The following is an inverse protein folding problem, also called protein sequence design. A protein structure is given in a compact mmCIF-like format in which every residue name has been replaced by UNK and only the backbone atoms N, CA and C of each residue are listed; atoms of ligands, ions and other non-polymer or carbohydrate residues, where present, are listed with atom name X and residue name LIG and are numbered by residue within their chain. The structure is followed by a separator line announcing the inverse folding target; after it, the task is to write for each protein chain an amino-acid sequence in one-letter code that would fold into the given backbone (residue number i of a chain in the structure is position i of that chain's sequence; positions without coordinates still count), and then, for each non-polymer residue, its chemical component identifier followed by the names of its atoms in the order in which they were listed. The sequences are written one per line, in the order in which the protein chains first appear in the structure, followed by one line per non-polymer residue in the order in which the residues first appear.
data_IF_168252299047
#
_entry.id   IF_168252299047
#
_cell.length_a   1.000
_cell.length_b   1.000
_cell.length_c   1.000
_cell.angle_alpha   90.00
_cell.angle_beta   90.00
_cell.angle_gamma   90.00
#
_symmetry.space_group_name_H-M   'P 1'
#
loop_
_entity.id
_entity.type
_entity.pdbx_description
1 polymer ?
#
# COMPACT_ATOMS: atom_id res chain seq x y z
N UNK A 1 -5.00 21.90 -1.73
CA UNK A 1 -5.31 20.43 -0.59
C UNK A 1 -5.05 20.39 0.40
N UNK A 2 -5.35 20.09 1.19
CA UNK A 2 -4.60 20.17 2.43
C UNK A 2 -4.13 19.09 3.04
N UNK A 3 -2.57 18.85 3.64
CA UNK A 3 -2.18 17.55 3.85
C UNK A 3 -2.91 16.66 4.31
N UNK A 4 -3.16 15.68 3.71
CA UNK A 4 -4.08 14.44 4.35
C UNK A 4 -4.03 13.84 5.98
N UNK A 5 -4.39 13.75 6.95
CA UNK A 5 -3.67 13.41 8.06
C UNK A 5 -3.37 12.20 8.11
N UNK A 6 -2.28 12.06 8.50
CA UNK A 6 -1.10 10.83 8.81
C UNK A 6 -2.06 9.65 9.46
N UNK A 7 -2.34 8.82 8.54
CA UNK A 7 -2.97 7.47 8.97
C UNK A 7 -2.20 6.55 9.86
N UNK A 8 -2.65 6.08 10.26
CA UNK A 8 -1.78 4.54 10.90
C UNK A 8 -1.86 3.38 10.21
N UNK A 9 -1.15 2.58 10.09
CA UNK A 9 -0.90 1.03 9.53
C UNK A 9 -2.16 0.55 9.77
N UNK A 10 -2.89 0.65 10.73
CA UNK A 10 -4.31 -0.27 10.75
C UNK A 10 -5.24 0.35 10.08
N UNK A 11 -5.50 1.62 10.09
CA UNK A 11 -6.24 2.47 9.18
C UNK A 11 -6.04 2.20 7.56
N UNK A 12 -4.39 2.50 7.16
CA UNK A 12 -4.42 1.87 5.94
C UNK A 12 -4.54 0.50 5.46
N UNK A 13 -4.49 -0.55 6.42
CA UNK A 13 -4.76 -1.78 6.31
C UNK A 13 -6.51 -1.59 5.87
N UNK A 14 -7.26 -1.79 6.76
CA UNK A 14 -8.54 -1.49 6.81
C UNK A 14 -9.28 -0.78 5.35
N UNK A 15 -8.64 0.52 5.05
CA UNK A 15 -8.90 1.01 4.01
C UNK A 15 -8.97 0.28 2.56
N UNK A 16 -7.38 -0.12 2.56
CA UNK A 16 -6.91 -1.31 1.42
C UNK A 16 -7.82 -2.16 0.81
N UNK A 17 -8.23 -3.37 2.53
CA UNK A 17 -8.75 -4.44 2.79
C UNK A 17 -10.42 -3.95 1.59
N UNK A 18 -10.73 -3.18 2.47
CA UNK A 18 -12.33 -2.43 1.32
C UNK A 18 -12.24 -2.54 0.08
N UNK A 19 -11.28 -1.72 -0.11
CA UNK A 19 -10.69 -1.41 -1.81
C UNK A 19 -10.91 -2.34 -2.90
N UNK A 20 -10.48 -3.76 -1.92
CA UNK A 20 -9.60 -5.15 -2.28
C UNK A 20 -10.87 -5.89 -2.43
N UNK A 21 -11.86 -5.89 -1.51
CA UNK A 21 -13.00 -6.30 -1.24
C UNK A 21 -14.47 -5.42 -1.98
N UNK A 22 -14.33 -4.44 -2.54
CA UNK A 22 -15.44 -3.74 -3.26
C UNK A 22 -15.35 -4.47 -4.44
N UNK A 23 -16.26 -3.86 -5.01
CA UNK A 23 -16.51 -3.81 -6.70
C UNK A 23 -16.08 -5.50 -7.30
N UNK A 24 -16.67 -6.44 -6.46
CA UNK A 24 -16.69 -7.60 -7.03
C UNK A 24 -14.89 -7.94 -7.00
N UNK A 25 -14.12 -7.08 -6.22
CA UNK A 25 -13.01 -8.06 -5.93
C UNK A 25 -13.28 -9.22 -5.23
N UNK A 26 -12.26 -9.96 -4.86
CA UNK A 26 -12.38 -11.06 -4.05
C UNK A 26 -11.08 -11.42 -3.42
N UNK A 27 -10.02 -10.12 -2.86
CA UNK A 27 -8.52 -10.34 -3.23
C UNK A 27 -8.28 -10.69 -1.78
N UNK A 28 -7.50 -11.09 -1.16
CA UNK A 28 -7.32 -11.54 0.43
C UNK A 28 -6.92 -9.96 0.96
N UNK A 29 -7.66 -9.99 2.45
CA UNK A 29 -7.17 -8.94 3.28
C UNK A 29 -6.08 -8.57 3.09
N UNK A 30 -5.38 -7.39 3.80
CA UNK A 30 -4.01 -6.71 3.59
C UNK A 30 -4.29 -6.47 5.71
N UNK A 31 -3.15 -6.77 5.97
CA UNK A 31 -2.91 -6.89 7.66
C UNK A 31 -2.38 -5.66 7.89
N UNK A 32 -2.03 -4.86 8.72
CA UNK A 32 -1.02 -4.37 9.68
C UNK A 32 0.24 -4.17 9.22
N UNK A 33 0.67 -5.26 9.84
CA UNK A 33 1.90 -5.67 9.89
C UNK A 33 2.56 -5.89 8.38
N UNK A 34 1.45 -6.07 7.32
CA UNK A 34 2.12 -6.19 5.98
C UNK A 34 1.93 -4.42 5.69
N UNK A 35 1.17 -3.28 6.25
CA UNK A 35 1.45 -2.09 5.81
C UNK A 35 2.55 -1.66 6.52
N UNK A 36 2.77 -2.28 8.07
CA UNK A 36 4.09 -1.70 8.24
C UNK A 36 5.43 -1.84 7.64
N UNK A 37 5.98 -3.56 7.14
CA UNK A 37 7.10 -3.61 6.33
C UNK A 37 7.07 -2.66 5.48
N UNK A 38 5.75 -3.04 4.55
CA UNK A 38 6.04 -1.81 3.29
C UNK A 38 6.45 -0.50 3.18
N UNK A 39 6.15 0.20 4.55
CA UNK A 39 6.17 1.51 4.67
C UNK A 39 7.51 1.62 5.54
N UNK A 40 8.27 0.33 6.23
CA UNK A 40 9.12 0.49 6.67
C UNK A 40 10.43 0.36 5.16
N UNK A 41 10.13 -0.76 4.00
CA UNK A 41 11.24 -0.49 3.66
C UNK A 41 10.66 0.84 2.38
N UNK A 42 10.09 1.68 2.00
CA UNK A 42 9.93 2.89 1.45
C UNK A 42 10.31 4.12 1.93
N UNK A 43 10.62 3.92 3.52
CA UNK A 43 10.62 5.28 4.26
C UNK A 43 11.15 5.78 3.32
N UNK A 44 13.08 5.61 2.84
CA UNK A 44 14.06 6.62 2.29
C UNK A 44 13.49 6.79 0.96
N UNK A 45 12.40 6.29 0.58
CA UNK A 45 11.66 7.00 -0.77
C UNK A 45 11.18 8.11 -1.12
N UNK A 46 11.67 9.15 -1.80
CA UNK A 46 10.93 10.61 -1.93
C UNK A 46 10.90 10.46 -3.16
N UNK A 47 10.86 10.02 -3.99
CA UNK A 47 10.45 10.21 -5.56
C UNK A 47 9.23 8.81 -6.09
N UNK A 48 8.06 9.41 -6.69
CA UNK A 48 6.94 8.09 -6.99
C UNK A 48 7.93 7.00 -7.95
N UNK A 49 7.34 5.86 -8.07
CA UNK A 49 7.37 4.41 -8.39
C UNK A 49 7.35 5.10 -10.07
N UNK A 50 8.58 4.83 -11.05
CA UNK A 50 8.47 4.81 -12.46
C UNK A 50 8.26 3.62 -12.97
N UNK A 51 7.52 3.53 -13.61
CA UNK A 51 7.12 2.24 -14.60
C UNK A 51 8.50 1.24 -14.66
N UNK A 52 9.70 1.71 -15.40
CA UNK A 52 10.98 0.85 -15.30
C UNK A 52 11.75 0.32 -13.91
N UNK A 53 10.80 1.06 -12.88
CA UNK A 53 11.64 0.12 -11.67
C UNK A 53 10.55 -1.17 -11.04
N UNK A 54 8.93 -0.67 -11.34
CA UNK A 54 8.16 -1.16 -11.22
C UNK A 54 8.33 -2.51 -11.73
N UNK A 55 8.52 -2.83 -13.12
CA UNK A 55 8.85 -3.82 -13.88
C UNK A 55 10.40 -4.68 -13.37
N UNK A 56 11.48 -3.89 -12.77
CA UNK A 56 12.08 -4.84 -12.30
C UNK A 56 11.46 -5.48 -10.88
N UNK A 57 10.74 -5.48 -10.44
CA UNK A 57 10.12 -5.85 -9.30
C UNK A 57 9.25 -7.14 -9.66
N UNK A 58 8.80 -7.29 -10.86
CA UNK A 58 8.11 -8.06 -11.28
C UNK A 58 8.92 -9.68 -10.44
N UNK A 59 7.90 -10.13 -9.56
CA UNK A 59 8.56 -11.66 -9.03
C UNK A 59 7.30 -12.62 -9.86
N UNK A 60 7.94 -13.90 -10.13
CA UNK A 60 6.72 -14.70 -11.44
C UNK A 60 6.22 -15.30 -10.58
#
# INVERSE_FOLDING_TARGET
MEPLPKLTDGQIAAILTCTRCAWGHHANPVTAATVEDVRDASKSRKSPWTRAELAKLKTP
#
